data_IF_166761613950
#
_entry.id   IF_166761613950
#
_cell.length_a   1.000
_cell.length_b   1.000
_cell.length_c   1.000
_cell.angle_alpha   90.00
_cell.angle_beta   90.00
_cell.angle_gamma   90.00
#
_symmetry.space_group_name_H-M   'P 1'
#
loop_
_entity.id
_entity.type
_entity.pdbx_description
1 polymer ?
#
# COMPACT_ATOMS: atom_id res chain seq x y z
N UNK A 1 1.15 14.79 -20.26
CA UNK A 1 0.76 13.48 -20.37
C UNK A 1 -0.22 12.79 -19.36
N UNK A 2 -0.84 11.46 -19.59
CA UNK A 2 -1.27 11.01 -19.11
C UNK A 2 -1.11 10.13 -18.28
N UNK A 3 -1.16 10.82 -16.56
CA UNK A 3 -1.31 9.81 -15.78
C UNK A 3 -1.71 8.81 -15.97
N UNK A 4 -1.30 7.39 -15.99
CA UNK A 4 -2.51 6.28 -15.86
C UNK A 4 -2.32 6.05 -14.29
N UNK A 5 -3.42 5.75 -13.62
CA UNK A 5 -3.31 5.61 -12.91
C UNK A 5 -3.42 3.68 -12.61
N UNK A 6 -2.25 3.57 -12.93
CA UNK A 6 -2.33 2.01 -12.34
C UNK A 6 -2.62 1.18 -11.17
N UNK A 7 -4.13 1.04 -11.44
CA UNK A 7 -4.05 0.19 -9.84
C UNK A 7 -3.85 -1.47 -10.25
N UNK A 8 -3.34 -2.16 -11.26
CA UNK A 8 -2.62 -3.25 -11.22
C UNK A 8 -2.36 -3.69 -10.27
N UNK A 9 -2.51 -4.75 -9.77
CA UNK A 9 -1.58 -5.38 -8.89
C UNK A 9 -0.20 -6.01 -9.41
N UNK A 10 0.11 -5.90 -10.26
CA UNK A 10 1.38 -6.41 -11.07
C UNK A 10 1.93 -4.86 -10.79
N UNK A 11 1.54 -3.84 -10.76
CA UNK A 11 2.30 -2.27 -11.07
C UNK A 11 2.34 -2.21 -9.39
N UNK A 12 1.91 -2.41 -8.77
CA UNK A 12 2.11 -1.99 -7.08
C UNK A 12 2.79 -2.84 -6.87
N UNK A 13 3.06 -4.04 -6.55
CA UNK A 13 4.43 -5.00 -6.02
C UNK A 13 5.61 -4.09 -6.09
N UNK A 14 6.28 -3.47 -7.06
CA UNK A 14 7.70 -3.60 -7.59
C UNK A 14 7.27 -1.49 -6.71
N UNK A 15 6.07 -1.16 -6.84
CA UNK A 15 6.36 -0.24 -6.14
C UNK A 15 6.36 -0.33 -4.49
N UNK A 16 5.52 -1.25 -4.27
CA UNK A 16 5.58 -0.69 -2.70
C UNK A 16 6.95 -2.12 -2.03
N UNK A 17 7.55 -2.25 -3.05
CA UNK A 17 9.14 -3.20 -2.66
C UNK A 17 10.04 -2.23 -2.35
N UNK A 18 10.36 -0.96 -3.72
CA UNK A 18 10.94 -0.38 -4.04
C UNK A 18 10.92 0.67 -2.02
N UNK A 19 9.25 0.96 -1.64
CA UNK A 19 9.65 1.80 -0.57
C UNK A 19 9.70 1.11 0.98
N UNK A 20 9.76 -0.37 0.65
CA UNK A 20 10.30 -1.20 1.82
C UNK A 20 11.81 -1.06 1.76
N UNK A 21 12.18 -1.20 0.91
CA UNK A 21 14.16 -0.86 0.49
C UNK A 21 14.53 0.72 1.24
N UNK A 22 13.27 1.40 0.97
CA UNK A 22 13.66 2.96 1.31
C UNK A 22 13.50 3.44 2.60
N UNK A 23 12.61 2.10 3.46
CA UNK A 23 12.39 2.10 4.72
C UNK A 23 11.39 2.43 5.02
N UNK A 24 10.40 2.84 4.35
CA UNK A 24 9.10 2.83 4.73
C UNK A 24 8.18 1.78 5.35
N UNK A 25 7.65 1.82 6.26
CA UNK A 25 6.76 0.70 6.79
C UNK A 25 5.37 0.25 6.19
N UNK A 26 5.23 -0.81 6.26
CA UNK A 26 3.40 -0.94 5.51
C UNK A 26 3.21 -1.66 6.61
N UNK A 27 1.84 -1.33 6.91
CA UNK A 27 0.85 -1.78 7.68
C UNK A 27 -0.75 -2.10 6.61
N UNK A 28 -1.07 -3.40 7.39
CA UNK A 28 -2.39 -3.87 6.95
C UNK A 28 -2.92 -3.92 8.08
N UNK A 29 -4.35 -2.94 8.33
CA UNK A 29 -5.42 -3.22 9.32
C UNK A 29 -4.06 -2.60 10.70
N UNK A 30 -3.72 -1.85 11.02
CA UNK A 30 -3.02 -1.67 11.65
C UNK A 30 -1.87 -2.53 12.55
N UNK A 31 -1.51 -3.53 11.31
CA UNK A 31 -0.29 -4.26 11.96
C UNK A 31 0.85 -4.14 10.74
N UNK A 32 1.97 -3.83 11.01
CA UNK A 32 3.42 -4.16 10.42
C UNK A 32 2.95 -5.39 9.38
N UNK A 33 3.35 -5.06 8.07
CA UNK A 33 3.21 -6.14 6.90
C UNK A 33 4.17 -6.21 5.65
N UNK A 34 4.35 -7.04 5.09
CA UNK A 34 5.06 -7.06 3.83
C UNK A 34 4.34 -6.55 2.50
N UNK A 35 5.20 -6.26 1.46
CA UNK A 35 4.83 -5.98 0.18
C UNK A 35 3.36 -7.51 -0.02
N UNK A 36 4.61 -8.73 -0.21
CA UNK A 36 3.85 -10.10 0.06
C UNK A 36 2.45 -9.82 0.07
N UNK A 37 2.61 -9.90 1.20
CA UNK A 37 1.22 -10.25 2.26
C UNK A 37 -0.04 -8.62 1.58
N UNK A 38 -0.03 -7.79 1.41
CA UNK A 38 -0.20 -6.68 1.29
C UNK A 38 -1.07 -7.13 -0.15
N UNK A 39 -0.25 -7.86 -1.04
CA UNK A 39 -0.66 -8.01 -2.39
C UNK A 39 -1.58 -9.25 -2.40
N UNK A 40 -1.33 -10.05 -1.62
CA UNK A 40 -2.26 -11.16 -1.18
C UNK A 40 -3.33 -10.67 -0.89
N UNK A 41 -3.84 -10.09 0.07
CA UNK A 41 -5.00 -9.36 0.35
C UNK A 41 -5.70 -8.63 -0.50
N UNK A 42 -4.60 -7.38 -0.80
CA UNK A 42 -5.40 -6.23 -1.88
C UNK A 42 -6.19 -6.98 -3.09
N UNK A 43 -5.63 -7.82 -3.69
CA UNK A 43 -6.16 -8.51 -4.77
C UNK A 43 -7.59 -9.15 -4.82
N UNK A 44 -7.66 -9.63 -3.39
CA UNK A 44 -9.18 -10.40 -2.63
C UNK A 44 -10.33 -9.38 -3.39
N UNK A 45 -11.45 -9.75 -4.32
CA UNK A 45 -12.73 -8.95 -4.68
C UNK A 45 -13.51 -8.30 -3.89
N UNK A 46 -13.74 -8.83 -2.42
CA UNK A 46 -14.65 -9.37 -1.35
C UNK A 46 -14.07 -8.40 -0.64
N UNK A 47 -12.61 -7.39 -0.34
CA UNK A 47 -12.35 -6.54 0.24
C UNK A 47 -11.95 -5.00 -0.49
N UNK A 48 -12.32 -4.08 -0.03
CA UNK A 48 -11.64 -2.93 -0.48
C UNK A 48 -10.78 -2.32 0.83
N UNK A 49 -9.42 -1.99 0.48
CA UNK A 49 -8.24 -1.51 1.24
C UNK A 49 -8.28 0.20 0.16
N UNK A 50 -7.70 0.96 1.49
CA UNK A 50 -7.61 2.28 1.09
C UNK A 50 -6.17 2.48 1.82
N UNK A 51 -5.43 3.02 1.57
CA UNK A 51 -3.87 3.52 1.72
C UNK A 51 -3.69 4.75 1.97
N UNK A 52 -3.20 4.90 3.22
CA UNK A 52 -3.14 6.19 3.49
C UNK A 52 -1.75 6.72 4.46
N UNK A 53 -1.08 7.62 3.54
CA UNK A 53 0.02 7.70 3.62
C UNK A 53 0.43 8.96 4.57
N UNK A 54 1.34 8.37 5.28
CA UNK A 54 1.88 9.08 6.83
C UNK A 54 3.43 9.56 6.37
N UNK A 55 3.46 10.90 6.74
CA UNK A 55 4.11 11.58 6.04
C UNK A 55 5.19 12.05 7.16
N UNK A 56 6.90 12.55 6.89
CA UNK A 56 7.22 12.85 8.13
C UNK A 56 7.62 14.30 8.03
N UNK A 57 8.26 14.50 9.06
CA UNK A 57 8.64 16.58 8.75
C UNK A 57 9.31 17.37 7.51
N UNK A 58 9.65 16.13 6.70
CA UNK A 58 10.46 16.47 5.73
C UNK A 58 9.77 16.21 4.42
N UNK A 59 8.37 15.70 4.60
CA UNK A 59 7.59 16.19 3.54
C UNK A 59 7.58 14.59 2.89
N UNK A 60 8.77 13.50 3.39
CA UNK A 60 8.22 11.65 2.95
C UNK A 60 7.65 11.67 3.64
N UNK A 61 7.38 9.80 2.69
CA UNK A 61 6.58 9.16 3.07
C UNK A 61 7.20 7.97 4.08
N UNK A 62 7.02 8.26 5.13
CA UNK A 62 7.07 7.25 6.02
C UNK A 62 6.89 5.63 6.89
N UNK A 63 5.33 6.03 6.71
CA UNK A 63 4.23 4.49 6.12
C UNK A 63 3.11 4.76 5.30
N UNK A 64 2.63 3.28 5.18
CA UNK A 64 1.72 3.36 3.93
C UNK A 64 0.94 2.38 4.94
N UNK A 65 -0.50 3.06 5.44
CA UNK A 65 -1.24 2.21 5.83
C UNK A 65 -2.39 1.52 5.13
N UNK A 66 -2.40 0.22 4.90
CA UNK A 66 -4.04 -0.05 4.27
C UNK A 66 -4.80 -0.23 5.58
N UNK A 67 -6.03 0.28 5.36
CA UNK A 67 -7.00 -0.17 5.85
C UNK A 67 -8.13 -0.62 5.05
N UNK A 68 -8.82 -1.67 5.72
CA UNK A 68 -10.21 -2.13 5.04
C UNK A 68 -11.00 -1.58 5.34
N UNK A 69 -11.74 -0.69 4.48
CA UNK A 69 -13.11 0.17 4.77
C UNK A 69 -14.13 -0.47 4.09
N UNK A 70 -13.99 -1.57 3.72
CA UNK A 70 -15.53 -2.18 3.46
C UNK A 70 -15.49 -3.66 2.87
N UNK A 71 -16.66 -4.27 3.60
CA UNK A 71 -15.98 -5.58 3.11
C UNK A 71 -17.58 -6.20 3.27
N UNK A 72 -18.20 -6.83 2.30
CA UNK A 72 -19.18 -7.28 1.92
C UNK A 72 -19.30 -8.70 2.60
#
# INVERSE_FOLDING_TARGET
MALTQNTNPVSLKPQLEQMEREGVILYLNGVPSTTEYIMKNCVNEDTIYMPDYVIDENGKIKEIRYDRIFHN
#
